data_IF_708893501835
#
_entry.id   IF_708893501835
#
_cell.length_a   1.000
_cell.length_b   1.000
_cell.length_c   1.000
_cell.angle_alpha   90.00
_cell.angle_beta   90.00
_cell.angle_gamma   90.00
#
_symmetry.space_group_name_H-M   'P 1'
#
loop_
_entity.id
_entity.type
_entity.pdbx_description
1 polymer ?
#
# COMPACT_ATOMS: atom_id res chain seq x y z
N UNK A 1 4.95 22.92 -8.60
CA UNK A 1 4.97 24.17 -8.05
C UNK A 1 6.59 24.78 -8.66
N UNK A 2 6.11 25.91 -8.84
CA UNK A 2 7.62 27.14 -9.76
C UNK A 2 8.60 26.48 -9.65
N UNK A 3 8.91 26.86 -8.01
CA UNK A 3 10.23 26.62 -7.05
C UNK A 3 10.98 25.17 -7.37
N UNK A 4 10.28 24.02 -7.50
CA UNK A 4 10.93 22.89 -8.08
C UNK A 4 10.88 22.10 -9.23
N UNK A 5 10.30 23.45 -10.01
CA UNK A 5 10.14 22.80 -11.85
C UNK A 5 9.48 21.68 -11.93
N UNK A 6 8.57 21.43 -10.99
CA UNK A 6 7.80 20.24 -11.19
C UNK A 6 7.31 20.03 -12.77
N UNK A 7 6.57 21.61 -13.22
CA UNK A 7 5.83 21.29 -14.26
C UNK A 7 6.86 20.92 -15.75
N UNK A 8 7.71 21.28 -15.57
CA UNK A 8 8.92 20.65 -16.79
C UNK A 8 9.40 19.69 -16.85
N UNK A 9 9.77 19.40 -15.34
CA UNK A 9 9.77 18.01 -14.85
C UNK A 9 9.01 16.83 -15.95
N UNK A 10 7.97 17.32 -15.04
CA UNK A 10 6.50 16.11 -15.61
C UNK A 10 6.21 16.73 -16.76
N UNK A 11 6.47 17.47 -17.69
CA UNK A 11 6.39 17.91 -19.28
C UNK A 11 7.18 16.98 -19.75
N UNK A 12 8.58 16.86 -19.66
CA UNK A 12 9.80 16.29 -19.85
C UNK A 12 9.97 14.87 -19.94
N UNK A 13 9.41 14.84 -18.48
CA UNK A 13 9.18 13.07 -18.31
C UNK A 13 7.80 12.48 -19.48
N UNK A 14 6.78 13.20 -19.42
CA UNK A 14 5.88 12.19 -20.57
C UNK A 14 6.33 12.11 -22.05
N UNK A 15 6.73 13.60 -22.17
CA UNK A 15 6.75 13.87 -23.70
C UNK A 15 8.02 13.06 -24.34
N UNK A 16 9.38 13.52 -23.40
CA UNK A 16 10.58 13.18 -23.93
C UNK A 16 11.38 11.63 -23.58
N UNK A 17 11.09 11.18 -22.57
CA UNK A 17 11.56 10.71 -21.39
C UNK A 17 11.36 8.83 -22.47
N UNK A 18 12.65 8.24 -21.81
CA UNK A 18 12.33 6.87 -22.33
C UNK A 18 11.56 6.29 -21.85
N UNK A 19 11.19 6.38 -20.55
CA UNK A 19 9.89 5.33 -20.36
C UNK A 19 8.76 6.24 -20.14
N UNK A 20 8.32 7.29 -20.64
CA UNK A 20 7.18 7.89 -20.84
C UNK A 20 5.77 7.00 -21.09
N UNK A 21 6.38 5.71 -22.15
CA UNK A 21 5.00 5.26 -21.88
C UNK A 21 4.59 3.75 -20.74
N UNK A 22 5.18 4.07 -19.84
CA UNK A 22 5.17 3.03 -19.00
C UNK A 22 5.42 3.42 -17.42
N UNK A 23 5.49 4.88 -17.31
CA UNK A 23 6.07 5.53 -15.76
C UNK A 23 4.74 5.78 -15.50
N UNK A 24 4.69 5.55 -13.91
CA UNK A 24 3.48 5.61 -12.89
C UNK A 24 4.03 6.70 -12.31
N UNK A 25 4.07 8.05 -11.80
CA UNK A 25 4.03 8.85 -11.44
C UNK A 25 3.03 8.74 -10.39
N UNK A 26 3.41 9.43 -9.01
CA UNK A 26 1.83 9.67 -8.07
C UNK A 26 1.34 10.99 -8.02
N UNK A 27 0.67 11.61 -7.50
CA UNK A 27 0.27 12.59 -7.62
C UNK A 27 0.87 13.79 -6.38
N UNK A 28 2.15 13.68 -5.74
CA UNK A 28 2.72 14.48 -4.78
C UNK A 28 3.45 15.10 -5.86
N UNK A 29 3.24 15.82 -6.26
CA UNK A 29 4.22 16.90 -7.61
C UNK A 29 3.89 18.26 -6.95
N UNK A 30 2.67 18.14 -6.02
CA UNK A 30 2.62 19.60 -5.51
C UNK A 30 1.23 20.23 -4.55
N UNK A 31 1.09 20.95 -3.85
CA UNK A 31 -0.03 21.09 -3.46
C UNK A 31 -1.49 21.08 -4.48
N UNK A 32 -0.98 21.31 -5.37
CA UNK A 32 -2.38 21.53 -6.55
C UNK A 32 -2.88 20.26 -6.81
N UNK A 33 -1.58 19.00 -7.01
CA UNK A 33 -1.95 17.27 -7.61
C UNK A 33 -2.66 16.89 -6.44
N UNK A 34 -2.09 16.70 -5.23
CA UNK A 34 -1.98 15.53 -4.22
C UNK A 34 -3.48 15.73 -4.04
N UNK A 35 -4.45 14.36 -4.21
CA UNK A 35 -5.53 14.02 -3.84
C UNK A 35 -6.69 14.14 -4.75
N UNK A 36 -6.21 14.54 -6.08
CA UNK A 36 -7.18 15.39 -7.10
C UNK A 36 -7.50 14.16 -7.96
N UNK A 37 -8.76 13.59 -7.87
CA UNK A 37 -9.34 12.94 -9.39
C UNK A 37 -8.81 13.28 -10.50
N UNK A 38 -8.51 12.61 -11.71
CA UNK A 38 -7.91 13.06 -13.19
C UNK A 38 -6.82 12.68 -13.32
N UNK A 39 -6.39 13.06 -14.74
CA UNK A 39 -4.75 13.86 -15.09
C UNK A 39 -4.16 11.62 -15.04
N UNK A 40 -3.00 11.99 -15.70
CA UNK A 40 -1.74 10.78 -15.47
C UNK A 40 -1.15 10.13 -14.63
N UNK A 41 -1.79 10.90 -12.96
CA UNK A 41 -1.14 10.50 -11.77
C UNK A 41 -1.33 9.17 -11.16
N UNK A 42 -0.94 8.39 -10.71
CA UNK A 42 -1.73 7.68 -9.52
C UNK A 42 -1.62 8.11 -8.29
N UNK A 43 -2.46 8.00 -7.42
CA UNK A 43 -3.28 8.20 -6.17
C UNK A 43 -2.05 7.88 -5.11
N UNK A 44 -1.46 8.72 -4.75
CA UNK A 44 -0.82 8.08 -3.13
C UNK A 44 -1.52 8.26 -1.91
N UNK A 45 -2.38 7.78 -1.13
CA UNK A 45 -2.95 7.54 -0.17
C UNK A 45 -2.29 7.35 1.24
N UNK A 46 -1.87 8.36 1.88
CA UNK A 46 -2.05 8.43 2.92
C UNK A 46 -3.46 8.25 4.19
N UNK A 47 -4.36 7.32 3.48
CA UNK A 47 -5.46 7.23 4.59
C UNK A 47 -5.89 6.56 5.86
N UNK A 48 -5.05 5.80 6.01
CA UNK A 48 -4.70 5.29 7.50
C UNK A 48 -4.83 6.73 8.37
N UNK A 49 -3.24 7.64 8.01
CA UNK A 49 -3.19 8.48 8.38
C UNK A 49 -4.12 9.76 8.49
N UNK A 50 -4.55 9.89 7.65
CA UNK A 50 -5.63 11.21 7.12
C UNK A 50 -7.14 10.54 8.06
N UNK A 51 -7.05 9.66 9.05
CA UNK A 51 -8.23 9.10 9.58
C UNK A 51 -9.68 8.40 9.00
N UNK A 52 -9.02 8.12 7.87
CA UNK A 52 -9.88 7.54 6.30
C UNK A 52 -9.86 5.98 6.87
N UNK A 53 -10.41 5.33 6.58
CA UNK A 53 -11.48 3.58 6.04
C UNK A 53 -10.53 3.23 4.97
N UNK A 54 -9.52 2.55 4.59
CA UNK A 54 -9.55 1.54 3.71
C UNK A 54 -10.94 1.36 2.95
N UNK A 55 -11.77 1.08 3.53
CA UNK A 55 -12.89 0.62 3.23
C UNK A 55 -13.70 1.94 2.15
N UNK A 56 -13.27 3.09 2.03
CA UNK A 56 -14.08 4.69 1.46
C UNK A 56 -13.53 4.75 0.20
N UNK A 57 -12.04 3.88 -0.40
CA UNK A 57 -11.36 4.28 -1.23
C UNK A 57 -12.33 4.17 -2.53
N UNK A 58 -12.73 4.79 -2.92
CA UNK A 58 -13.03 4.86 -4.59
C UNK A 58 -12.27 4.34 -5.66
N UNK A 59 -12.45 3.19 -6.33
CA UNK A 59 -11.30 2.19 -6.91
C UNK A 59 -11.70 2.34 -8.37
N UNK A 60 -11.43 3.50 -9.10
CA UNK A 60 -11.62 3.54 -10.71
C UNK A 60 -10.31 4.03 -11.14
N UNK A 61 -9.08 3.56 -10.42
CA UNK A 61 -7.68 3.95 -10.55
C UNK A 61 -6.73 3.19 -10.02
N UNK A 62 -5.43 3.01 -9.86
CA UNK A 62 -4.80 2.71 -9.26
C UNK A 62 -4.19 3.48 -8.08
N UNK A 63 -3.80 3.01 -7.00
CA UNK A 63 -3.74 3.84 -6.01
C UNK A 63 -2.62 3.09 -5.13
N UNK A 64 -1.43 4.04 -3.90
CA UNK A 64 -0.78 3.43 -3.52
C UNK A 64 -0.90 3.97 -1.71
N UNK A 65 -0.73 3.24 -0.67
CA UNK A 65 -0.97 3.50 0.53
C UNK A 65 0.33 3.50 0.83
N UNK A 66 1.14 4.72 1.93
CA UNK A 66 2.38 4.85 1.82
C UNK A 66 2.13 4.83 3.72
N UNK A 67 2.78 4.05 4.53
CA UNK A 67 2.35 4.33 6.08
C UNK A 67 3.94 4.04 6.51
N UNK A 68 4.48 4.40 8.02
CA UNK A 68 4.93 3.95 8.55
C UNK A 68 4.70 2.47 9.67
N UNK A 69 5.69 1.79 9.40
CA UNK A 69 5.72 1.00 10.26
C UNK A 69 5.35 1.06 12.09
N UNK A 70 5.86 2.05 12.43
CA UNK A 70 5.58 2.57 14.02
C UNK A 70 4.59 3.59 13.33
N UNK A 71 4.26 4.70 14.38
CA UNK A 71 3.65 6.13 14.30
C UNK A 71 4.42 7.32 13.48
N UNK A 72 5.61 7.20 13.69
CA UNK A 72 6.56 7.72 12.87
C UNK A 72 7.18 7.25 11.66
N UNK A 73 7.18 8.17 10.95
CA UNK A 73 8.09 8.05 9.72
C UNK A 73 9.76 7.85 9.51
N UNK A 74 10.24 8.32 10.13
CA UNK A 74 11.65 8.07 10.63
C UNK A 74 11.59 8.09 12.31
N UNK A 75 12.99 7.30 12.45
CA UNK A 75 13.11 6.73 13.77
C UNK A 75 12.44 7.98 15.00
N UNK A 76 12.06 7.06 16.26
CA UNK A 76 11.33 7.80 17.06
C UNK A 76 11.87 7.21 18.17
N UNK A 77 12.80 7.92 19.05
CA UNK A 77 13.22 7.02 19.80
C UNK A 77 12.30 6.86 21.31
N UNK A 78 10.79 7.60 21.36
CA UNK A 78 9.94 7.64 22.30
C UNK A 78 8.53 6.64 21.69
N UNK A 79 9.39 5.98 20.41
CA UNK A 79 8.27 5.10 20.33
C UNK A 79 8.46 3.35 21.17
N UNK A 80 7.71 2.91 22.60
CA UNK A 80 8.05 1.97 22.78
C UNK A 80 6.87 0.62 21.92
N UNK A 81 7.21 -0.36 22.12
CA UNK A 81 6.24 -1.53 21.33
C UNK A 81 5.60 -1.48 20.77
N UNK A 82 4.71 -0.70 22.15
CA UNK A 82 3.09 -0.46 21.92
C UNK A 82 2.64 0.06 20.34
N UNK A 83 3.52 0.81 20.32
CA UNK A 83 3.18 2.35 18.92
C UNK A 83 3.97 1.36 17.42
N UNK A 84 4.12 0.07 17.15
CA UNK A 84 4.71 -0.42 16.28
C UNK A 84 3.44 -1.97 15.95
N UNK A 85 3.12 -1.30 14.62
CA UNK A 85 1.66 -2.27 14.16
C UNK A 85 2.43 -3.46 14.63
N UNK A 86 1.18 -4.46 14.69
CA UNK A 86 1.82 -6.25 14.78
C UNK A 86 1.90 -6.65 13.61
N UNK A 87 2.32 -7.24 13.32
CA UNK A 87 2.50 -8.39 12.26
C UNK A 87 0.77 -8.94 11.41
N UNK A 88 -0.33 -9.05 12.37
CA UNK A 88 -1.61 -9.24 12.17
C UNK A 88 -2.47 -8.33 11.49
N UNK A 89 -1.97 -6.92 12.03
CA UNK A 89 -2.31 -5.73 11.44
C UNK A 89 -1.94 -5.25 10.11
N UNK A 90 -0.52 -5.34 10.14
CA UNK A 90 0.04 -5.16 8.81
C UNK A 90 -0.04 -5.91 7.46
N UNK A 91 -0.28 -7.61 7.82
CA UNK A 91 -0.80 -8.49 7.13
C UNK A 91 -2.17 -7.96 6.28
N UNK A 92 -3.14 -7.68 7.26
CA UNK A 92 -4.57 -7.47 6.89
C UNK A 92 -4.60 -6.23 5.89
N UNK A 93 -3.77 -5.13 6.14
CA UNK A 93 -3.74 -4.32 5.58
C UNK A 93 -3.15 -4.45 4.35
N UNK A 94 -1.51 -5.14 3.85
CA UNK A 94 -1.58 -5.58 3.02
C UNK A 94 -2.66 -6.41 1.66
N UNK A 95 -3.43 -7.33 3.02
CA UNK A 95 -4.28 -7.85 2.07
C UNK A 95 -5.76 -7.18 1.28
N UNK A 96 -5.97 -6.05 2.37
CA UNK A 96 -7.03 -5.38 2.33
C UNK A 96 -6.36 -3.94 0.79
N UNK A 97 -5.64 -3.89 0.58
CA UNK A 97 -4.45 -2.56 -0.05
C UNK A 97 -4.83 -3.40 -1.48
N UNK A 98 -4.41 -4.74 -1.39
CA UNK A 98 -3.83 -5.34 -2.83
C UNK A 98 -5.64 -5.91 -3.65
N UNK A 99 -6.45 -6.34 -2.07
CA UNK A 99 -8.00 -6.89 -2.90
C UNK A 99 -8.68 -5.70 -3.71
N UNK A 100 -7.99 -4.76 -3.14
CA UNK A 100 -9.02 -3.49 -3.80
C UNK A 100 -8.23 -2.67 -4.99
N UNK A 101 -6.97 -3.65 -5.00
CA UNK A 101 -6.09 -2.71 -6.62
C UNK A 101 -4.82 -1.78 -6.38
N UNK A 102 -4.58 -1.77 -4.84
CA UNK A 102 -3.75 -0.71 -4.80
C UNK A 102 -2.13 -1.49 -4.28
N UNK A 103 -1.34 -0.57 -4.05
CA UNK A 103 -0.05 -0.71 -3.33
C UNK A 103 -0.06 -0.51 -2.68
N UNK A 104 1.05 -1.89 -1.46
CA UNK A 104 1.29 -1.30 -0.16
C UNK A 104 2.59 -0.44 -0.13
N UNK A 105 3.15 0.61 0.46
CA UNK A 105 4.16 0.85 0.96
C UNK A 105 4.75 0.77 2.29
N UNK A 106 5.37 -0.11 2.90
CA UNK A 106 5.60 -0.31 3.87
C UNK A 106 6.88 0.69 4.52
N UNK A 107 6.57 1.88 5.39
CA UNK A 107 8.18 2.43 5.31
C UNK A 107 8.69 1.91 7.00
N UNK A 108 9.97 1.78 6.92
CA UNK A 108 10.63 2.19 8.31
C UNK A 108 11.91 3.28 8.78
N UNK A 109 11.68 3.43 9.71
CA UNK A 109 12.79 4.59 9.77
C UNK A 109 14.24 3.59 10.77
N UNK A 110 15.07 4.12 9.59
CA UNK A 110 16.60 4.02 9.78
C UNK A 110 17.09 4.66 11.04
N UNK A 111 18.09 3.93 11.74
CA UNK A 111 18.84 4.89 12.74
C UNK A 111 19.99 5.15 12.35
N UNK A 112 20.62 6.69 13.07
CA UNK A 112 21.66 7.34 12.35
C UNK A 112 23.09 6.79 12.28
N UNK A 113 23.00 5.06 12.16
CA UNK A 113 24.36 4.37 11.75
C UNK A 113 23.51 3.82 10.62
N UNK A 114 22.58 3.86 10.01
CA UNK A 114 22.17 2.66 8.92
C UNK A 114 21.74 1.57 9.62
N UNK A 115 21.41 1.32 10.76
CA UNK A 115 20.98 -0.19 11.03
C UNK A 115 19.18 0.45 11.11
N UNK A 116 18.47 -0.96 10.84
CA UNK A 116 16.72 -0.81 11.17
C UNK A 116 16.30 -1.28 12.19
N UNK A 117 16.03 -0.43 13.64
CA UNK A 117 15.30 -1.00 14.64
C UNK A 117 14.79 -2.49 14.83
N UNK A 118 15.21 -3.48 16.07
CA UNK A 118 14.69 -5.00 15.76
C UNK A 118 13.31 -4.81 15.83
N UNK A 119 12.77 -4.54 16.18
CA UNK A 119 11.54 -4.40 16.16
C UNK A 119 10.99 -4.21 14.43
N UNK A 120 11.41 -3.57 13.90
CA UNK A 120 11.03 -3.11 12.59
C UNK A 120 11.42 -4.35 11.63
N UNK A 121 12.74 -4.63 11.95
CA UNK A 121 12.98 -6.09 11.25
C UNK A 121 12.29 -7.41 11.64
N UNK A 122 11.93 -7.68 13.03
CA UNK A 122 11.30 -8.81 13.30
C UNK A 122 9.90 -8.75 12.27
N UNK A 123 9.17 -7.72 12.30
CA UNK A 123 7.75 -7.57 11.42
C UNK A 123 7.81 -7.67 10.05
N UNK A 124 9.30 -7.26 9.69
CA UNK A 124 9.18 -7.60 8.00
C UNK A 124 9.50 -8.52 7.90
N UNK A 125 10.54 -9.20 8.74
CA UNK A 125 10.66 -11.12 8.49
C UNK A 125 9.53 -12.02 8.98
N UNK A 126 8.53 -11.59 9.76
CA UNK A 126 7.76 -12.69 10.03
C UNK A 126 6.24 -12.00 8.22
N UNK A 127 7.03 -10.84 8.25
CA UNK A 127 5.88 -10.60 6.72
C UNK A 127 6.65 -11.47 5.80
N UNK A 128 7.77 -11.20 5.55
CA UNK A 128 8.32 -12.21 4.32
C UNK A 128 7.98 -13.39 4.47
N UNK A 129 8.21 -14.07 5.55
CA UNK A 129 7.67 -15.43 6.13
C UNK A 129 6.17 -16.39 5.43
N UNK A 130 5.50 -15.33 5.95
CA UNK A 130 4.12 -15.28 5.46
C UNK A 130 4.12 -15.01 4.10
N UNK A 131 5.05 -13.91 3.51
CA UNK A 131 4.83 -13.58 1.73
C UNK A 131 5.23 -15.22 1.02
N UNK A 132 5.89 -15.99 1.67
CA UNK A 132 6.97 -17.00 0.87
C UNK A 132 5.87 -18.34 0.58
N UNK A 133 4.87 -18.28 1.77
CA UNK A 133 3.61 -19.34 1.37
C UNK A 133 2.18 -18.80 0.45
N UNK A 134 2.04 -17.42 1.15
CA UNK A 134 0.77 -16.26 0.48
C UNK A 134 1.01 -15.51 -0.73
N UNK A 135 2.22 -15.80 -0.79
CA UNK A 135 2.61 -14.62 -1.61
C UNK A 135 1.96 -14.51 -3.62
N UNK A 136 1.40 -15.76 -3.50
CA UNK A 136 1.41 -16.08 -5.16
C UNK A 136 -0.43 -14.99 -5.08
N UNK A 137 -1.38 -14.64 -4.05
CA UNK A 137 -2.45 -14.06 -4.16
C UNK A 137 -2.02 -12.77 -4.20
N UNK A 138 -0.75 -12.44 -3.83
CA UNK A 138 -0.52 -10.31 -3.80
C UNK A 138 0.39 -10.26 -5.07
N UNK A 139 1.65 -11.30 -5.37
CA UNK A 139 2.27 -10.62 -6.41
C UNK A 139 2.06 -10.70 -8.09
N UNK A 140 1.61 -9.66 -8.73
CA UNK A 140 1.07 -9.60 -9.61
C UNK A 140 -0.26 -9.90 -9.93
N UNK A 141 -0.92 -10.25 -8.52
CA UNK A 141 -2.53 -10.36 -8.95
C UNK A 141 -3.55 -8.76 -9.05
N UNK A 142 -4.39 -9.22 -9.19
CA UNK A 142 -5.65 -8.29 -9.07
C UNK A 142 -6.75 -8.25 -8.50
N UNK A 143 -7.47 -7.12 -7.83
CA UNK A 143 -9.11 -6.88 -7.60
C UNK A 143 -9.43 -8.37 -8.06
N UNK A 144 -10.58 -8.80 -7.42
CA UNK A 144 -11.68 -9.37 -8.14
C UNK A 144 -12.98 -8.40 -7.65
N UNK A 145 -13.49 -8.05 -9.35
CA UNK A 145 -14.60 -7.31 -9.43
C UNK A 145 -15.66 -7.42 -8.89
N UNK A 146 -16.06 -8.71 -8.22
CA UNK A 146 -17.09 -9.05 -7.83
C UNK A 146 -17.71 -9.53 -6.46
N UNK A 147 -16.90 -9.56 -5.84
CA UNK A 147 -16.56 -9.63 -4.15
C UNK A 147 -17.04 -8.65 -3.38
N UNK A 148 -18.13 -8.91 -2.88
CA UNK A 148 -18.30 -8.09 -1.15
C UNK A 148 -18.86 -8.94 -0.03
N UNK A 149 -17.96 -9.73 0.11
CA UNK A 149 -18.23 -10.20 1.02
C UNK A 149 -17.28 -9.48 2.76
N UNK A 150 -18.36 -9.71 3.83
CA UNK A 150 -17.89 -9.13 4.82
C UNK A 150 -16.79 -9.40 5.35
N UNK A 151 -16.51 -10.64 5.31
CA UNK A 151 -15.72 -11.06 6.27
C UNK A 151 -14.22 -11.56 5.71
N UNK A 152 -14.12 -11.77 4.08
CA UNK A 152 -12.94 -11.91 3.12
C UNK A 152 -12.56 -10.75 2.17
N UNK A 153 -10.90 -10.89 1.66
CA UNK A 153 -10.62 -10.25 0.25
C UNK A 153 -10.29 -11.30 -0.58
N UNK A 154 -10.62 -10.60 -1.82
CA UNK A 154 -10.45 -11.65 -3.08
C UNK A 154 -9.30 -11.09 -3.60
N UNK A 155 -8.62 -11.82 -4.09
CA UNK A 155 -7.72 -11.20 -4.89
C UNK A 155 -7.48 -12.38 -6.80
N UNK A 156 -7.58 -12.29 -7.86
CA UNK A 156 -7.48 -13.34 -8.67
C UNK A 156 -6.10 -12.91 -9.54
N UNK A 157 -5.36 -14.22 -10.14
CA UNK A 157 -4.45 -13.85 -10.77
C UNK A 157 -4.19 -15.52 -12.03
N UNK A 158 -4.46 -14.98 -13.22
CA UNK A 158 -4.67 -15.85 -14.39
C UNK A 158 -6.01 -16.57 -13.84
N UNK A 159 -6.01 -17.98 -13.68
CA UNK A 159 -7.23 -18.66 -13.78
C UNK A 159 -7.67 -18.96 -12.16
N UNK A 160 -6.63 -18.46 -11.62
CA UNK A 160 -7.13 -19.08 -10.02
C UNK A 160 -7.49 -17.30 -9.39
N UNK A 161 -8.22 -17.89 -8.16
CA UNK A 161 -9.09 -17.23 -7.06
C UNK A 161 -7.99 -17.31 -6.01
N UNK A 162 -7.42 -15.94 -5.04
CA UNK A 162 -7.30 -15.98 -3.87
C UNK A 162 -8.15 -15.41 -2.60
N UNK A 163 -8.33 -16.18 -1.89
CA UNK A 163 -9.22 -15.65 -0.78
C UNK A 163 -8.36 -15.12 0.22
N UNK A 164 -8.91 -14.28 0.99
CA UNK A 164 -7.45 -14.09 2.03
C UNK A 164 -8.99 -13.81 3.30
N UNK A 165 -8.88 -14.51 4.86
CA UNK A 165 -9.78 -14.59 5.39
C UNK A 165 -9.19 -13.50 6.34
N UNK A 166 -10.54 -13.05 6.42
CA UNK A 166 -10.28 -11.97 8.16
C UNK A 166 -10.60 -12.33 9.66
N UNK A 167 -11.27 -13.35 9.69
CA UNK A 167 -11.48 -13.47 10.86
C UNK A 167 -11.48 -15.12 10.80
N UNK A 168 -10.62 -16.31 11.50
CA UNK A 168 -10.82 -17.40 11.80
C UNK A 168 -12.95 -17.75 11.51
N UNK A 169 -13.36 -18.68 10.86
CA UNK A 169 -15.10 -18.26 10.33
C UNK A 169 -15.50 -19.30 11.68
N UNK A 170 -16.73 -18.23 12.51
CA UNK A 170 -17.58 -19.41 13.21
C UNK A 170 -18.62 -20.37 12.41
N UNK A 171 -18.67 -21.44 11.45
CA UNK A 171 -19.46 -21.72 10.45
C UNK A 171 -18.75 -21.57 9.23
N UNK A 172 -19.75 -21.87 8.39
CA UNK A 172 -19.41 -22.06 6.41
C UNK A 172 -19.05 -20.74 5.78
N UNK A 173 -17.81 -20.92 5.32
CA UNK A 173 -17.67 -19.64 4.20
C UNK A 173 -18.30 -20.37 2.92
N UNK A 174 -19.39 -19.66 2.65
CA UNK A 174 -20.08 -20.07 0.91
C UNK A 174 -18.92 -18.68 0.21
N UNK A 175 -18.37 -19.26 -0.80
CA UNK A 175 -17.24 -19.03 -1.69
C UNK A 175 -18.02 -18.29 -3.30
#
# INVERSE_FOLDING_TARGET
>A
SDVWHSTEFLQWLYNESSVKDFIVPNDRWGKETRGRRGGNFTTEYGYIEAGRKIEDVELDRPFEECRGIGRSFGINKEEGCENYLTVKELLKTLCSLVSKGGNFLLNVGPAADGTIPVIMQERLLEIGDWLKINGKGIYGSRRLMFSKQENVWYTTKGDADYVFIKKYPFGEIVL
#
